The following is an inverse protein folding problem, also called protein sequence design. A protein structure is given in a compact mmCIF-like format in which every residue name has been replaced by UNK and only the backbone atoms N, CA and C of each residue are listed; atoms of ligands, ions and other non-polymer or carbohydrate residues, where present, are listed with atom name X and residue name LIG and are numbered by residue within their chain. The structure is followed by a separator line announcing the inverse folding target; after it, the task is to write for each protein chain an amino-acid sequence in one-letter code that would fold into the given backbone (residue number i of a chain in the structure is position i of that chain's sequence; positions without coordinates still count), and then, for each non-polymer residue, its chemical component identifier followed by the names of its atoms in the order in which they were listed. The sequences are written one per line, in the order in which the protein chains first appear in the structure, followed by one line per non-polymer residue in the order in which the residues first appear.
data_IF_140346437081
#
_entry.id   IF_140346437081
#
_cell.length_a   1.000
_cell.length_b   1.000
_cell.length_c   1.000
_cell.angle_alpha   90.00
_cell.angle_beta   90.00
_cell.angle_gamma   90.00
#
_symmetry.space_group_name_H-M   'P 1'
#
loop_
_entity.id
_entity.type
_entity.pdbx_description
1 polymer ?
#
# COMPACT_ATOMS: atom_id res chain seq x y z
N UNK A 1 -2.17 18.78 -15.88
CA UNK A 1 -3.03 19.05 -15.46
C UNK A 1 -3.00 17.57 -14.31
N UNK A 2 -3.30 17.94 -13.17
CA UNK A 2 -2.89 16.29 -12.41
C UNK A 2 -4.30 16.21 -12.68
N UNK A 3 -4.29 14.28 -12.17
CA UNK A 3 -5.78 13.40 -12.48
C UNK A 3 -6.14 13.46 -10.89
N UNK A 4 -7.48 14.02 -10.64
CA UNK A 4 -8.29 13.92 -9.61
C UNK A 4 -8.17 12.21 -8.65
N UNK A 5 -7.20 12.12 -7.77
CA UNK A 5 -6.74 10.88 -6.97
C UNK A 5 -7.44 10.65 -6.61
N UNK A 6 -8.68 11.39 -6.06
CA UNK A 6 -9.88 10.63 -5.09
C UNK A 6 -10.17 9.78 -5.89
N UNK A 7 -10.79 9.88 -7.75
CA UNK A 7 -11.90 9.76 -8.88
C UNK A 7 -11.04 7.99 -8.86
N UNK A 8 -9.78 7.87 -8.66
CA UNK A 8 -9.04 6.65 -9.34
C UNK A 8 -8.83 5.93 -8.07
N UNK A 9 -9.41 4.37 -8.67
CA UNK A 9 -9.47 3.41 -8.00
C UNK A 9 -7.74 2.99 -7.64
N UNK A 10 -7.59 2.00 -6.49
CA UNK A 10 -6.19 1.62 -5.92
C UNK A 10 -5.12 1.44 -6.90
N UNK A 11 -5.97 0.39 -7.65
CA UNK A 11 -4.86 0.05 -8.76
C UNK A 11 -4.40 1.06 -9.51
N UNK A 12 -5.42 1.93 -9.99
CA UNK A 12 -4.54 2.63 -10.95
C UNK A 12 -4.10 3.99 -10.40
N UNK A 13 -4.15 4.59 -8.69
CA UNK A 13 -2.95 4.97 -8.50
C UNK A 13 -2.04 4.75 -8.13
N UNK A 14 -1.80 3.68 -7.81
CA UNK A 14 -0.66 2.65 -7.64
C UNK A 14 0.44 3.09 -8.93
N UNK A 15 0.01 2.55 -10.26
CA UNK A 15 0.13 2.51 -11.64
C UNK A 15 0.89 3.94 -11.60
N UNK A 16 0.03 5.23 -11.48
CA UNK A 16 0.26 6.60 -11.68
C UNK A 16 1.47 6.86 -11.08
N UNK A 17 1.93 6.25 -9.48
CA UNK A 17 2.68 6.42 -8.47
C UNK A 17 4.06 6.10 -9.26
N UNK A 18 4.25 4.70 -9.79
CA UNK A 18 5.22 3.70 -10.13
C UNK A 18 6.06 4.75 -11.60
N UNK A 19 4.75 5.38 -11.96
CA UNK A 19 5.35 6.39 -13.22
C UNK A 19 5.76 7.92 -12.75
N UNK A 20 5.23 8.42 -11.93
CA UNK A 20 5.46 9.55 -10.82
C UNK A 20 6.04 9.52 -9.64
N UNK A 21 7.20 8.72 -9.57
CA UNK A 21 7.59 8.54 -8.32
C UNK A 21 7.85 9.80 -6.56
N UNK A 22 7.96 11.18 -7.45
CA UNK A 22 8.20 12.51 -6.64
C UNK A 22 7.01 13.00 -6.30
N UNK A 23 5.74 12.96 -7.21
CA UNK A 23 4.67 12.97 -6.91
C UNK A 23 3.82 12.47 -5.10
N UNK A 24 4.30 13.68 -4.41
CA UNK A 24 3.94 13.86 -2.97
C UNK A 24 2.68 13.43 -2.53
N UNK A 25 2.12 14.36 -3.50
CA UNK A 25 0.11 14.17 -3.35
C UNK A 25 -0.33 12.81 -4.05
N UNK A 26 0.05 12.34 -4.89
CA UNK A 26 -0.08 11.13 -5.26
C UNK A 26 -0.11 10.48 -4.09
N UNK A 27 1.45 10.43 -3.96
CA UNK A 27 1.38 9.47 -2.41
C UNK A 27 0.54 9.33 -1.59
N UNK A 28 0.06 10.86 -1.13
CA UNK A 28 -0.40 11.41 0.20
C UNK A 28 -2.07 10.80 0.13
N UNK A 29 -2.42 10.59 -1.00
CA UNK A 29 -4.01 10.16 -1.94
C UNK A 29 -3.33 8.90 -1.40
N UNK A 30 -2.64 8.08 -1.67
CA UNK A 30 -2.62 6.89 -1.30
C UNK A 30 -2.93 6.15 0.14
N UNK A 31 -1.79 6.76 0.90
CA UNK A 31 -1.52 6.54 2.20
C UNK A 31 -3.13 7.44 2.91
N UNK A 32 -3.99 8.38 2.65
CA UNK A 32 -5.33 9.04 3.10
C UNK A 32 -6.11 7.45 2.88
N UNK A 33 -6.00 6.21 2.00
CA UNK A 33 -6.91 5.50 1.71
C UNK A 33 -6.20 4.17 2.68
N UNK A 34 -5.08 4.22 3.31
CA UNK A 34 -5.29 2.96 4.30
C UNK A 34 -6.47 2.59 5.28
N UNK A 35 -7.01 1.53 5.82
CA UNK A 35 -7.43 1.09 6.55
C UNK A 35 -7.11 1.39 7.95
N UNK A 36 -7.92 2.21 8.44
CA UNK A 36 -7.40 2.23 9.93
C UNK A 36 -7.17 1.12 11.03
N UNK A 37 -7.99 0.14 10.78
CA UNK A 37 -7.87 -1.28 11.27
C UNK A 37 -7.11 -1.99 11.23
N UNK A 38 -6.19 -2.11 9.76
CA UNK A 38 -5.42 -2.81 9.16
C UNK A 38 -3.92 -3.56 10.70
N UNK A 39 -4.44 -4.79 10.59
CA UNK A 39 -3.17 -6.13 11.36
C UNK A 39 -1.81 -4.83 11.18
N UNK A 40 -1.26 -4.43 12.30
CA UNK A 40 0.05 -3.98 12.12
C UNK A 40 0.80 -5.17 12.61
N UNK A 41 1.69 -5.96 11.94
CA UNK A 41 3.43 -6.55 12.16
C UNK A 41 3.98 -5.58 12.95
N UNK A 42 4.40 -6.11 13.98
CA UNK A 42 5.49 -5.24 14.82
C UNK A 42 7.04 -5.75 14.95
N UNK A 43 7.35 -6.93 14.39
CA UNK A 43 8.43 -7.85 14.26
C UNK A 43 9.28 -7.13 13.48
N UNK A 44 10.89 -7.71 14.00
CA UNK A 44 11.65 -7.02 13.38
C UNK A 44 13.09 -8.89 13.31
N UNK A 45 12.32 -9.77 13.37
CA UNK A 45 13.41 -10.76 13.06
C UNK A 45 12.44 -11.52 11.52
N UNK A 46 13.64 -11.72 10.51
CA UNK A 46 13.25 -11.97 9.70
C UNK A 46 12.73 -13.39 8.96
N UNK A 47 12.77 -14.20 10.02
CA UNK A 47 11.87 -15.26 9.82
C UNK A 47 10.54 -15.31 9.84
N UNK A 48 9.85 -14.67 11.28
CA UNK A 48 8.98 -14.07 11.51
C UNK A 48 8.21 -13.26 10.76
N UNK A 49 9.13 -12.01 9.94
CA UNK A 49 8.56 -11.47 8.55
C UNK A 49 8.39 -13.01 7.55
N UNK A 50 9.31 -13.65 7.29
CA UNK A 50 8.85 -14.66 6.24
C UNK A 50 7.58 -15.25 6.11
N UNK A 51 7.51 -15.65 7.71
CA UNK A 51 6.49 -16.34 7.65
C UNK A 51 5.00 -16.08 7.65
N UNK A 52 4.82 -14.54 8.13
CA UNK A 52 3.91 -13.71 8.44
C UNK A 52 3.53 -13.20 6.56
N UNK A 53 4.36 -12.78 6.02
CA UNK A 53 4.51 -12.72 3.91
C UNK A 53 3.93 -14.42 3.44
N UNK A 54 4.64 -15.20 4.06
CA UNK A 54 3.53 -16.23 3.57
C UNK A 54 2.55 -16.83 3.53
N UNK A 55 1.75 -16.61 4.62
CA UNK A 55 0.57 -16.82 4.83
C UNK A 55 -0.38 -16.14 4.46
N UNK A 56 0.13 -14.53 4.37
CA UNK A 56 -0.97 -13.48 4.17
C UNK A 56 -0.87 -13.61 1.99
N UNK A 57 0.48 -14.22 1.61
CA UNK A 57 0.11 -14.57 0.24
C UNK A 57 -0.81 -16.14 -0.16
N UNK A 58 -0.86 -16.84 0.90
CA UNK A 58 -1.67 -18.06 0.96
C UNK A 58 -2.96 -17.81 1.26
N UNK A 59 -3.41 -16.40 2.04
CA UNK A 59 -4.98 -15.83 2.30
C UNK A 59 -5.38 -16.87 4.01
N UNK A 60 -4.27 -16.92 4.20
CA UNK A 60 -4.45 -17.71 5.50
C UNK A 60 -4.43 -16.68 6.96
N UNK A 61 -4.43 -15.27 6.56
CA UNK A 61 -3.88 -14.11 7.58
C UNK A 61 -4.27 -12.83 6.54
#
# INVERSE_FOLDING_TARGET
MKPNFDEMTREELRAYIFEHREDDEALAALIRRQDPNAVKYTTNDPEEIKEILRKKIAGEI
#
